data_IF_494371980315
#
_entry.id   IF_494371980315
#
_cell.length_a   1.000
_cell.length_b   1.000
_cell.length_c   1.000
_cell.angle_alpha   90.00
_cell.angle_beta   90.00
_cell.angle_gamma   90.00
#
_symmetry.space_group_name_H-M   'P 1'
#
loop_
_entity.id
_entity.type
_entity.pdbx_description
1 polymer ?
#
# COMPACT_ATOMS: atom_id res chain seq x y z
N UNK A 1 1.90 0.84 14.57
CA UNK A 1 2.95 1.91 14.33
C UNK A 1 3.98 2.00 12.67
N UNK A 2 4.12 0.77 12.57
CA UNK A 2 5.10 0.37 10.92
C UNK A 2 4.13 1.22 9.98
N UNK A 3 3.04 0.30 9.66
CA UNK A 3 1.84 0.70 8.80
C UNK A 3 1.75 1.87 8.37
N UNK A 4 1.81 2.95 9.54
CA UNK A 4 1.32 4.25 9.05
C UNK A 4 2.60 5.18 8.81
N UNK A 5 3.60 4.73 9.27
CA UNK A 5 5.42 5.47 8.49
C UNK A 5 5.60 4.85 6.92
N UNK A 6 5.08 3.67 6.63
CA UNK A 6 5.28 3.24 5.51
C UNK A 6 4.20 4.08 4.54
N UNK A 7 2.70 4.46 5.16
CA UNK A 7 1.55 4.91 4.09
C UNK A 7 2.26 6.45 4.38
N UNK A 8 2.95 7.70 5.22
CA UNK A 8 3.25 8.64 5.10
C UNK A 8 4.71 8.40 4.14
N UNK A 9 5.19 7.69 4.34
CA UNK A 9 6.23 7.07 3.08
C UNK A 9 6.25 7.16 1.71
N UNK A 10 5.10 6.07 1.32
CA UNK A 10 4.62 6.05 0.59
C UNK A 10 3.63 7.62 -0.09
N UNK A 11 3.59 8.23 0.38
CA UNK A 11 3.10 9.20 -0.45
C UNK A 11 4.09 10.24 -0.98
N UNK A 12 5.33 10.12 -0.95
CA UNK A 12 6.74 10.81 -0.72
C UNK A 12 7.45 9.87 -1.75
N UNK A 13 7.17 8.97 -1.31
CA UNK A 13 8.69 8.51 -1.48
C UNK A 13 8.20 7.14 -2.90
N UNK A 14 8.91 6.73 -3.94
CA UNK A 14 8.50 5.83 -4.71
C UNK A 14 8.38 4.63 -3.72
N UNK A 15 7.66 3.42 -4.75
CA UNK A 15 7.40 2.24 -4.18
C UNK A 15 8.38 1.46 -4.11
N UNK A 16 9.17 1.31 -4.89
CA UNK A 16 10.40 0.85 -5.18
C UNK A 16 11.33 1.05 -3.85
N UNK A 17 11.60 2.66 -4.06
CA UNK A 17 12.81 3.06 -2.99
C UNK A 17 12.37 2.57 -1.20
N UNK A 18 10.99 2.81 -1.10
CA UNK A 18 10.29 2.50 -0.29
C UNK A 18 10.46 0.77 0.41
N UNK A 19 10.68 -0.60 -0.54
CA UNK A 19 10.44 -1.42 -0.82
C UNK A 19 12.21 -1.66 -0.08
N UNK A 20 13.39 -1.37 -1.01
CA UNK A 20 14.71 -1.18 -0.89
C UNK A 20 15.06 -0.79 0.61
N UNK A 21 14.57 0.35 0.76
CA UNK A 21 14.96 1.06 2.17
C UNK A 21 14.01 0.40 3.78
N UNK A 22 12.96 0.34 3.48
CA UNK A 22 12.20 -0.49 4.95
C UNK A 22 12.28 -1.83 4.50
N UNK A 23 12.45 -2.82 3.88
CA UNK A 23 12.48 -4.46 4.04
C UNK A 23 13.49 -4.51 4.59
N UNK A 24 15.34 -4.48 4.49
CA UNK A 24 16.33 -4.79 5.39
C UNK A 24 16.43 -4.11 6.60
N UNK A 25 15.51 -2.89 7.00
CA UNK A 25 15.24 -2.52 8.35
C UNK A 25 14.23 -3.77 9.11
N UNK A 26 13.44 -3.78 8.49
CA UNK A 26 11.86 -4.77 9.06
C UNK A 26 11.83 -6.09 9.52
N UNK A 27 12.51 -6.27 8.25
CA UNK A 27 12.70 -8.06 8.04
C UNK A 27 13.43 -8.62 9.38
N UNK A 28 14.57 -7.82 10.06
CA UNK A 28 15.04 -8.41 11.55
C UNK A 28 14.11 -8.15 12.63
N UNK A 29 13.23 -6.94 12.61
CA UNK A 29 11.83 -6.85 13.54
C UNK A 29 11.09 -7.54 13.67
N UNK A 30 10.44 -8.37 12.26
CA UNK A 30 9.91 -8.88 12.39
C UNK A 30 10.24 -10.81 12.59
N UNK A 31 11.00 -11.28 12.10
CA UNK A 31 11.70 -12.16 12.78
C UNK A 31 11.88 -12.14 13.79
N UNK A 32 12.45 -11.28 14.62
CA UNK A 32 12.63 -11.16 16.48
C UNK A 32 10.94 -11.44 16.94
N UNK A 33 10.12 -10.19 16.81
CA UNK A 33 8.65 -10.73 16.80
C UNK A 33 7.84 -12.15 16.61
N UNK A 34 8.81 -12.79 15.62
CA UNK A 34 8.03 -14.02 15.52
C UNK A 34 6.44 -13.85 14.42
N UNK A 35 6.50 -12.55 13.91
CA UNK A 35 5.66 -12.43 12.88
C UNK A 35 5.92 -13.41 11.58
N UNK A 36 4.87 -13.94 10.83
CA UNK A 36 4.79 -14.40 9.66
C UNK A 36 5.45 -13.11 8.35
N UNK A 37 6.24 -13.88 7.44
CA UNK A 37 6.97 -12.98 6.92
C UNK A 37 6.28 -12.45 5.63
N UNK A 38 5.61 -13.32 5.38
CA UNK A 38 4.51 -13.36 4.19
C UNK A 38 3.59 -12.36 4.86
N UNK A 39 2.59 -12.65 5.63
CA UNK A 39 1.36 -11.64 6.13
C UNK A 39 1.92 -10.23 5.79
N UNK A 40 2.80 -10.02 6.80
CA UNK A 40 3.88 -8.84 6.65
C UNK A 40 4.15 -8.12 5.25
N UNK A 41 4.45 -9.19 4.57
CA UNK A 41 4.88 -7.94 3.34
C UNK A 41 3.58 -8.58 2.70
N UNK A 42 2.56 -9.15 2.59
CA UNK A 42 1.18 -8.55 2.05
C UNK A 42 0.42 -7.50 2.29
N UNK A 43 0.55 -7.23 4.00
CA UNK A 43 0.37 -5.61 4.09
C UNK A 43 0.86 -4.70 4.52
N UNK A 44 1.92 -4.74 3.93
CA UNK A 44 3.64 -4.01 3.13
C UNK A 44 3.21 -3.62 1.86
N UNK A 45 2.85 -4.31 0.93
CA UNK A 45 2.63 -4.20 -0.51
C UNK A 45 1.28 -3.28 -0.51
N UNK A 46 0.57 -3.74 0.23
CA UNK A 46 -0.92 -3.15 -0.02
C UNK A 46 -1.08 -1.96 0.58
N UNK A 47 -0.47 -1.63 1.70
CA UNK A 47 0.22 -0.34 2.13
C UNK A 47 0.43 0.79 1.11
N UNK A 48 1.70 0.22 1.10
CA UNK A 48 2.22 1.13 -0.44
C UNK A 48 1.57 1.26 -1.05
N UNK A 49 0.75 0.11 -2.17
CA UNK A 49 -0.32 1.05 -2.98
C UNK A 49 -1.43 1.94 -2.87
N UNK A 50 -1.92 1.65 -1.65
CA UNK A 50 -2.87 2.90 -1.04
C UNK A 50 -2.33 3.86 -1.04
N UNK A 51 -0.77 4.31 -0.54
CA UNK A 51 -0.09 5.45 -0.42
C UNK A 51 0.08 5.81 -1.64
N UNK A 52 0.33 5.63 -2.67
CA UNK A 52 0.50 5.67 -4.36
C UNK A 52 -0.36 5.94 -4.90
N UNK A 53 -1.76 6.13 -4.28
CA UNK A 53 -2.65 6.39 -4.87
C UNK A 53 -3.20 7.74 -3.92
N UNK A 54 -3.19 7.65 -2.69
CA UNK A 54 -3.57 8.77 -1.62
C UNK A 54 -2.64 10.66 -1.44
N UNK A 55 -3.33 11.51 -2.03
CA UNK A 55 -2.62 12.89 -2.07
C UNK A 55 -1.80 12.67 -1.10
N UNK A 56 -0.89 13.26 -0.88
CA UNK A 56 -0.53 14.73 -1.70
C UNK A 56 0.35 14.43 -3.15
N UNK A 57 0.97 13.50 -2.95
CA UNK A 57 1.51 13.43 -4.33
C UNK A 57 1.14 12.43 -5.06
N UNK A 58 0.14 11.15 -4.76
CA UNK A 58 -0.50 10.25 -6.00
C UNK A 58 0.25 10.33 -7.51
N UNK A 59 0.94 9.18 -7.10
CA UNK A 59 1.75 9.50 -8.90
C UNK A 59 1.45 8.69 -10.23
N UNK A 60 0.74 7.56 -9.68
CA UNK A 60 -0.79 7.27 -10.27
C UNK A 60 -1.80 8.13 -10.96
N UNK A 61 -2.00 8.91 -10.03
CA UNK A 61 -3.43 9.94 -10.26
C UNK A 61 -2.51 11.07 -10.97
N UNK A 62 -1.23 11.39 -10.91
CA UNK A 62 -0.46 12.64 -12.20
C UNK A 62 -0.32 11.97 -13.01
N UNK A 63 0.18 10.39 -13.16
CA UNK A 63 0.58 9.88 -14.37
C UNK A 63 -0.88 10.30 -15.34
N UNK A 64 -2.21 9.09 -14.63
CA UNK A 64 -3.14 9.47 -15.29
C UNK A 64 -3.93 10.86 -15.94
N UNK A 65 -3.54 11.98 -14.91
CA UNK A 65 -3.93 13.46 -15.59
C UNK A 65 -2.96 13.70 -16.84
N UNK A 66 -2.14 12.70 -16.86
CA UNK A 66 -1.21 13.49 -18.07
C UNK A 66 -1.85 12.82 -19.42
N UNK A 67 -2.74 11.75 -19.41
CA UNK A 67 -3.40 10.98 -20.91
C UNK A 67 -5.08 11.78 -20.67
N UNK A 68 -5.30 12.42 -19.47
CA UNK A 68 -6.98 12.90 -19.45
C UNK A 68 -7.08 14.69 -19.89
N UNK A 69 -7.87 14.68 -20.77
CA UNK A 69 -8.37 15.88 -21.51
C UNK A 69 -8.25 17.34 -20.96
N UNK A 70 -7.88 18.31 -21.05
CA UNK A 70 -7.70 19.83 -20.15
C UNK A 70 -8.83 19.85 -19.78
N UNK A 71 -10.08 19.93 -19.44
CA UNK A 71 -11.05 19.79 -18.81
C UNK A 71 -11.32 19.19 -17.55
N UNK A 72 -10.42 18.17 -17.12
CA UNK A 72 -10.34 17.45 -16.12
C UNK A 72 -9.37 18.13 -15.13
N UNK A 73 -10.12 18.67 -13.77
CA UNK A 73 -9.15 18.85 -13.33
C UNK A 73 -8.19 17.98 -12.41
N UNK A 74 -6.98 18.51 -11.28
CA UNK A 74 -6.70 17.09 -10.79
C UNK A 74 -7.26 17.09 -9.75
N UNK A 75 -8.24 17.90 -9.05
CA UNK A 75 -9.20 17.73 -7.79
C UNK A 75 -10.51 16.84 -8.47
N UNK A 76 -10.90 16.66 -9.42
CA UNK A 76 -11.82 15.64 -10.35
C UNK A 76 -11.28 14.70 -9.88
N UNK A 77 -9.96 14.41 -10.53
CA UNK A 77 -9.27 13.19 -10.43
C UNK A 77 -9.07 12.37 -9.09
N UNK A 78 -8.65 13.07 -7.75
CA UNK A 78 -8.30 13.15 -6.34
C UNK A 78 -9.83 12.45 -5.95
N UNK A 79 -11.25 13.45 -5.85
CA UNK A 79 -12.34 12.82 -5.99
C UNK A 79 -12.71 11.82 -6.55
N UNK A 80 -12.63 11.18 -7.64
CA UNK A 80 -12.64 10.03 -7.91
C UNK A 80 -12.15 9.03 -7.62
N UNK A 81 -11.10 9.06 -7.07
CA UNK A 81 -9.97 7.82 -6.05
C UNK A 81 -10.74 7.16 -4.74
N UNK A 82 -11.38 8.24 -4.44
CA UNK A 82 -11.72 8.43 -2.64
C UNK A 82 -12.20 7.01 -2.29
N UNK A 83 -13.77 6.35 -3.24
CA UNK A 83 -14.45 5.03 -2.85
C UNK A 83 -13.36 3.57 -3.21
N UNK A 84 -12.18 4.15 -4.18
CA UNK A 84 -11.29 3.54 -4.18
C UNK A 84 -10.42 3.21 -3.11
N UNK A 85 -9.71 4.32 -2.62
CA UNK A 85 -9.10 4.16 -1.47
C UNK A 85 -9.62 3.20 -0.20
N UNK A 86 -10.88 3.91 0.27
CA UNK A 86 -12.25 3.21 1.21
C UNK A 86 -12.09 1.09 0.86
N UNK A 87 -12.28 1.19 -0.41
CA UNK A 87 -12.31 -0.60 -0.76
C UNK A 87 -10.89 -0.93 -0.43
N UNK A 88 -9.50 -0.33 -0.61
CA UNK A 88 -8.35 -0.39 -0.23
C UNK A 88 -7.94 -0.79 1.43
N UNK A 89 -8.27 0.33 2.32
CA UNK A 89 -8.31 0.28 3.12
C UNK A 89 -8.88 -0.54 4.28
N UNK A 90 -10.32 -0.91 3.42
CA UNK A 90 -11.01 -2.19 3.98
C UNK A 90 -10.27 -3.47 3.79
N UNK A 91 -9.92 -3.71 2.61
CA UNK A 91 -9.00 -5.25 1.98
C UNK A 91 -8.03 -5.12 3.23
N UNK A 92 -7.29 -3.93 3.33
CA UNK A 92 -5.78 -3.67 4.38
C UNK A 92 -6.53 -4.16 5.94
N UNK A 93 -7.53 -3.78 6.30
CA UNK A 93 -8.03 -4.35 7.46
C UNK A 93 -8.60 -5.39 7.60
N UNK A 94 -9.07 -6.10 7.06
CA UNK A 94 -9.68 -7.71 7.00
C UNK A 94 -8.07 -8.53 6.06
N UNK A 95 -7.15 -8.23 5.56
CA UNK A 95 -5.74 -8.78 5.43
C UNK A 95 -5.01 -8.60 7.65
N UNK A 96 -5.54 -7.68 7.87
CA UNK A 96 -5.02 -6.89 9.05
C UNK A 96 -5.59 -8.42 10.01
N UNK A 97 -6.71 -8.34 10.15
CA UNK A 97 -7.79 -9.11 11.25
C UNK A 97 -7.63 -10.43 10.85
N UNK A 98 -8.08 -10.52 9.51
CA UNK A 98 -7.54 -11.80 9.53
C UNK A 98 -6.35 -12.73 8.32
N UNK A 99 -5.33 -12.70 8.90
CA UNK A 99 -4.37 -13.01 7.93
C UNK A 99 -3.92 -14.31 7.14
N UNK A 100 -5.39 -15.52 7.84
CA UNK A 100 -5.70 -16.56 6.43
C UNK A 100 -5.76 -15.96 5.48
N UNK A 101 -6.67 -14.76 4.93
CA UNK A 101 -6.78 -14.25 3.83
C UNK A 101 -5.47 -14.06 2.64
N UNK A 102 -4.24 -13.53 3.29
CA UNK A 102 -3.20 -13.47 2.73
C UNK A 102 -2.52 -15.33 2.71
N UNK A 103 -2.56 -15.98 3.77
CA UNK A 103 -1.91 -17.31 3.62
C UNK A 103 -2.73 -18.39 3.22
N UNK A 104 -3.87 -18.42 2.81
CA UNK A 104 -4.78 -19.75 2.86
C UNK A 104 -4.08 -20.14 1.39
N UNK A 105 -3.97 -19.01 0.06
CA UNK A 105 -3.60 -19.91 -1.26
C UNK A 105 -2.00 -20.45 -0.98
N UNK A 106 -1.20 -19.47 -0.85
CA UNK A 106 0.42 -19.80 -0.46
C UNK A 106 -0.05 -21.83 0.53
N UNK A 107 -0.78 -21.56 1.15
CA UNK A 107 -0.57 -22.91 2.37
C UNK A 107 -1.05 -23.74 1.82
N UNK A 108 -2.11 -23.82 0.76
CA UNK A 108 -2.39 -24.93 -0.48
C UNK A 108 -1.45 -25.16 -1.43
N UNK A 109 -0.71 -24.19 -1.49
CA UNK A 109 0.30 -24.87 -2.68
C UNK A 109 1.57 -25.53 -2.54
N UNK A 110 1.81 -25.16 -0.79
CA UNK A 110 3.01 -26.04 -0.23
C UNK A 110 2.42 -27.38 0.27
#
# INVERSE_FOLDING_TARGET
MMMFIILLLGMVMDDWAIIMLCTPLYIPIINELGIDKLWFGVLFIVNIQIAYLTPPFGFVLFWLKSVLPSDVSMGDVYKSVGPFILLQLLGLTLVFIFPQIALWLPSMLN
#
